data_IF_811827668708
#
_entry.id   IF_811827668708
#
_cell.length_a   1.000
_cell.length_b   1.000
_cell.length_c   1.000
_cell.angle_alpha   90.00
_cell.angle_beta   90.00
_cell.angle_gamma   90.00
#
_symmetry.space_group_name_H-M   'P 1'
#
loop_
_entity.id
_entity.type
_entity.pdbx_description
1 polymer ?
#
# COMPACT_ATOMS: atom_id res chain seq x y z
N UNK A 1 2.45 -20.57 19.99
CA UNK A 1 1.76 -20.79 19.27
C UNK A 1 1.11 -20.16 18.27
N UNK A 2 1.30 -18.77 18.30
CA UNK A 2 0.73 -17.82 17.72
C UNK A 2 1.19 -17.28 16.54
N UNK A 3 2.31 -17.36 16.32
CA UNK A 3 3.14 -17.27 15.00
C UNK A 3 2.66 -17.80 13.72
N UNK A 4 2.61 -18.71 13.84
CA UNK A 4 2.16 -20.28 13.10
C UNK A 4 1.10 -19.92 12.40
N UNK A 5 0.02 -19.14 13.06
CA UNK A 5 -1.34 -18.89 12.55
C UNK A 5 -1.52 -17.70 11.77
N UNK A 6 -0.70 -16.78 11.93
CA UNK A 6 -0.29 -15.58 11.10
C UNK A 6 0.13 -15.89 9.81
N UNK A 7 1.37 -16.76 10.04
CA UNK A 7 1.71 -16.88 8.47
C UNK A 7 0.82 -18.04 7.69
N UNK A 8 -0.18 -19.17 8.37
CA UNK A 8 -0.95 -19.78 7.81
C UNK A 8 -2.20 -18.76 7.18
N UNK A 9 -2.58 -17.71 7.71
CA UNK A 9 -3.44 -17.11 7.05
C UNK A 9 -2.81 -16.13 5.99
N UNK A 10 -1.95 -15.08 6.13
CA UNK A 10 -1.31 -14.88 5.06
C UNK A 10 -0.80 -15.74 4.17
N UNK A 11 -0.30 -17.21 4.14
CA UNK A 11 -0.10 -17.93 3.08
C UNK A 11 -1.62 -18.11 2.42
N UNK A 12 -2.50 -18.85 3.56
CA UNK A 12 -3.68 -19.04 2.04
C UNK A 12 -4.20 -17.75 1.88
N UNK A 13 -4.36 -16.60 1.82
CA UNK A 13 -4.67 -15.29 2.04
C UNK A 13 -3.63 -14.79 0.00
N UNK A 14 -3.00 -15.13 0.46
CA UNK A 14 -1.93 -15.17 -1.03
C UNK A 14 -1.85 -16.20 -2.43
N UNK A 15 -2.01 -17.23 -1.88
CA UNK A 15 -2.55 -18.60 -2.46
C UNK A 15 -4.09 -18.38 -2.99
N UNK A 16 -5.06 -17.62 -2.35
CA UNK A 16 -6.52 -17.60 -2.75
C UNK A 16 -6.85 -16.17 -3.75
N UNK A 17 -5.84 -15.35 -3.34
CA UNK A 17 -5.88 -14.35 -4.63
C UNK A 17 -4.82 -14.72 -6.14
N UNK A 18 -3.88 -15.45 -6.08
CA UNK A 18 -2.98 -16.22 -6.80
C UNK A 18 -4.47 -16.93 -7.85
N UNK A 19 -5.12 -17.73 -7.24
CA UNK A 19 -6.10 -18.83 -7.81
C UNK A 19 -6.78 -17.94 -8.64
N UNK A 20 -7.30 -16.71 -8.10
CA UNK A 20 -8.60 -15.61 -8.58
C UNK A 20 -8.03 -15.40 -9.53
N UNK A 21 -6.68 -14.91 -9.46
CA UNK A 21 -6.09 -13.76 -10.51
C UNK A 21 -6.13 -15.21 -11.90
N UNK A 22 -5.46 -16.33 -11.63
CA UNK A 22 -5.66 -17.57 -12.94
C UNK A 22 -6.41 -17.86 -13.51
N UNK A 23 -7.94 -18.43 -12.53
CA UNK A 23 -9.06 -18.06 -12.97
C UNK A 23 -9.38 -17.36 -13.90
N UNK A 24 -9.64 -15.57 -13.46
CA UNK A 24 -9.84 -14.89 -14.12
C UNK A 24 -9.26 -14.27 -15.43
N UNK A 25 -7.68 -14.65 -15.82
CA UNK A 25 -6.99 -15.11 -17.13
C UNK A 25 -7.45 -16.12 -17.69
N UNK A 26 -7.19 -17.41 -17.18
CA UNK A 26 -7.91 -18.17 -18.03
C UNK A 26 -9.36 -18.30 -18.61
N UNK A 27 -10.34 -17.59 -17.98
CA UNK A 27 -12.01 -17.72 -18.46
C UNK A 27 -12.66 -16.32 -19.05
N UNK A 28 -11.29 -15.24 -18.28
CA UNK A 28 -12.33 -13.77 -18.56
C UNK A 28 -11.62 -13.66 -19.88
N UNK A 29 -12.02 -12.98 -21.24
CA UNK A 29 -11.69 -12.40 -22.64
C UNK A 29 -11.94 -10.66 -22.18
N UNK A 30 -12.70 -10.37 -21.47
CA UNK A 30 -12.75 -8.79 -21.73
C UNK A 30 -11.84 -8.56 -20.18
N UNK A 31 -11.69 -7.15 -19.60
CA UNK A 31 -11.39 -6.81 -18.16
C UNK A 31 -12.45 -6.78 -17.21
N UNK A 32 -13.85 -6.47 -17.92
CA UNK A 32 -15.04 -6.60 -17.06
C UNK A 32 -15.43 -8.43 -16.59
N UNK A 33 -15.24 -8.69 -17.72
CA UNK A 33 -15.40 -10.27 -17.28
C UNK A 33 -14.42 -11.29 -15.96
N UNK A 34 -13.02 -10.47 -16.31
CA UNK A 34 -11.96 -10.87 -15.67
C UNK A 34 -12.68 -10.43 -14.40
N UNK A 35 -12.47 -9.52 -14.16
CA UNK A 35 -13.15 -8.49 -13.03
C UNK A 35 -14.07 -9.11 -12.34
N UNK A 36 -15.02 -9.79 -13.25
CA UNK A 36 -16.84 -10.29 -12.34
C UNK A 36 -15.89 -12.11 -11.71
N UNK A 37 -15.26 -12.64 -12.69
CA UNK A 37 -14.58 -14.16 -12.28
C UNK A 37 -13.51 -14.14 -11.42
N UNK A 38 -13.17 -12.92 -10.92
CA UNK A 38 -11.87 -12.39 -10.29
C UNK A 38 -12.57 -12.60 -8.77
N UNK A 39 -13.60 -11.38 -8.91
CA UNK A 39 -14.10 -11.16 -7.55
C UNK A 39 -14.95 -12.78 -7.06
N UNK A 40 -15.94 -13.10 -8.15
CA UNK A 40 -16.64 -14.73 -7.48
C UNK A 40 -15.77 -15.54 -7.01
N UNK A 41 -14.25 -15.94 -7.73
CA UNK A 41 -13.65 -16.75 -6.85
C UNK A 41 -12.42 -16.48 -5.72
N UNK A 42 -12.51 -15.10 -5.56
CA UNK A 42 -12.19 -14.80 -4.69
C UNK A 42 -12.55 -14.80 -3.22
N UNK A 43 -14.26 -14.43 -3.60
CA UNK A 43 -14.92 -14.63 -2.45
C UNK A 43 -14.91 -16.35 -2.32
N UNK A 44 -14.92 -17.24 -3.32
CA UNK A 44 -14.80 -18.35 -2.58
C UNK A 44 -13.65 -18.99 -1.80
N UNK A 45 -12.43 -18.54 -2.43
CA UNK A 45 -10.93 -18.99 -1.79
C UNK A 45 -10.49 -17.88 -0.65
N UNK A 46 -10.96 -17.13 -0.47
CA UNK A 46 -10.17 -15.67 0.72
C UNK A 46 -12.08 -15.55 1.33
N UNK A 47 -13.14 -16.28 1.26
CA UNK A 47 -14.08 -16.03 2.05
C UNK A 47 -13.94 -16.73 3.82
N UNK A 48 -14.39 -16.28 4.25
CA UNK A 48 -14.33 -15.76 5.75
C UNK A 48 -12.66 -15.97 6.39
N UNK A 49 -11.95 -15.62 5.46
CA UNK A 49 -10.39 -14.95 6.24
C UNK A 49 -10.45 -13.29 6.46
N UNK A 50 -10.27 -13.02 7.62
CA UNK A 50 -10.49 -11.90 8.27
C UNK A 50 -8.64 -11.49 8.27
N UNK A 51 -9.09 -10.02 7.13
CA UNK A 51 -7.80 -9.20 6.45
C UNK A 51 -8.03 -7.96 7.47
N UNK A 52 -7.50 -7.39 8.16
CA UNK A 52 -7.21 -5.78 8.66
C UNK A 52 -6.41 -5.31 7.91
N UNK A 53 -6.53 -4.20 6.83
CA UNK A 53 -5.70 -3.20 6.13
C UNK A 53 -5.42 -2.06 7.08
N UNK A 54 -4.29 -1.49 7.83
CA UNK A 54 -4.31 -0.47 8.46
C UNK A 54 -4.32 0.36 8.37
N UNK A 55 -5.31 1.49 8.03
CA UNK A 55 -5.08 2.93 7.23
C UNK A 55 -3.94 3.47 7.46
N UNK A 56 -2.68 3.28 8.97
CA UNK A 56 -2.36 3.72 8.43
C UNK A 56 -0.94 3.37 7.75
N UNK A 57 -0.87 2.27 7.24
CA UNK A 57 0.36 1.80 6.67
C UNK A 57 -0.04 2.55 4.77
N UNK A 58 -1.30 2.50 4.43
CA UNK A 58 -1.36 3.53 3.66
C UNK A 58 -1.03 4.86 3.50
N UNK A 59 -1.30 5.21 4.59
CA UNK A 59 -0.87 6.78 4.60
C UNK A 59 0.54 6.66 5.27
N UNK A 60 1.41 5.70 5.83
CA UNK A 60 2.32 5.57 5.82
C UNK A 60 3.68 5.65 3.96
N UNK A 61 2.88 4.79 3.72
CA UNK A 61 3.38 4.94 1.78
C UNK A 61 3.31 6.03 1.38
N UNK A 62 1.87 6.46 1.58
CA UNK A 62 1.89 7.80 0.86
C UNK A 62 2.74 9.14 1.45
N UNK A 63 2.94 9.26 2.58
CA UNK A 63 3.81 9.86 3.50
C UNK A 63 5.29 9.75 2.89
N UNK A 64 5.72 8.45 2.82
CA UNK A 64 6.87 8.27 2.56
C UNK A 64 7.56 8.60 0.84
N UNK A 65 6.54 8.46 0.31
CA UNK A 65 6.47 9.00 -1.03
C UNK A 65 6.38 10.34 -1.34
N UNK A 66 5.88 11.31 -0.44
CA UNK A 66 5.85 12.89 -0.12
C UNK A 66 7.15 13.04 0.54
N UNK A 67 7.67 12.72 1.12
CA UNK A 67 8.83 13.04 2.23
C UNK A 67 10.41 12.90 1.31
N UNK A 68 9.89 11.63 0.67
CA UNK A 68 11.02 11.05 -0.53
C UNK A 68 11.19 12.93 -1.58
N UNK A 69 10.18 12.87 -2.13
CA UNK A 69 9.62 14.05 -3.15
C UNK A 69 10.23 15.17 -2.34
N UNK A 70 10.21 15.66 -1.33
CA UNK A 70 10.26 16.86 -0.69
C UNK A 70 11.46 17.03 -0.29
N UNK A 71 12.46 15.62 0.03
CA UNK A 71 14.02 15.53 0.09
C UNK A 71 14.69 16.28 -1.41
N UNK A 72 14.02 15.40 -2.31
CA UNK A 72 14.56 15.67 -3.85
C UNK A 72 14.75 16.91 -4.15
N UNK A 73 13.27 17.63 -3.82
CA UNK A 73 13.07 19.24 -4.52
C UNK A 73 14.20 20.11 -3.22
N UNK A 74 14.09 19.78 -2.38
CA UNK A 74 15.14 20.78 -1.21
C UNK A 74 15.92 21.29 -1.89
N UNK A 75 16.51 22.81 -1.86
CA UNK A 75 17.23 23.79 -2.67
C UNK A 75 17.82 24.25 -1.33
N UNK A 76 17.90 23.91 -0.02
CA UNK A 76 18.29 24.20 1.17
C UNK A 76 18.17 25.18 1.24
N UNK A 77 17.20 26.56 1.18
CA UNK A 77 16.69 27.20 1.26
C UNK A 77 14.83 27.36 1.53
N UNK A 78 14.22 26.45 0.21
CA UNK A 78 12.93 26.53 -0.49
C UNK A 78 12.02 25.64 0.44
N UNK A 79 11.74 26.00 2.35
CA UNK A 79 10.85 24.97 3.32
C UNK A 79 9.83 25.56 2.93
N UNK A 80 9.37 26.76 3.12
CA UNK A 80 8.19 27.54 2.85
C UNK A 80 7.20 26.58 1.82
N UNK A 81 8.46 27.18 -0.08
CA UNK A 81 7.83 26.66 -1.16
C UNK A 81 7.11 25.13 -1.01
N UNK A 82 8.36 24.28 -0.26
CA UNK A 82 7.90 23.18 -0.03
C UNK A 82 6.85 22.87 0.76
N UNK A 83 6.62 23.72 2.07
CA UNK A 83 5.18 23.61 2.55
C UNK A 83 3.46 23.88 1.96
N UNK A 84 3.74 24.84 1.59
CA UNK A 84 2.76 25.13 0.31
C UNK A 84 2.46 24.26 -0.44
N UNK A 85 3.44 24.06 -1.07
CA UNK A 85 3.07 23.08 -2.71
C UNK A 85 2.78 21.54 -2.06
N UNK A 86 3.40 21.02 -0.62
CA UNK A 86 2.49 19.68 -0.16
C UNK A 86 1.49 19.66 0.82
N UNK A 87 0.99 20.85 0.96
CA UNK A 87 0.39 21.06 1.83
C UNK A 87 0.09 20.87 3.52
N UNK A 88 1.58 20.89 3.77
CA UNK A 88 1.71 20.54 5.33
C UNK A 88 2.45 21.54 6.00
N UNK A 89 2.39 21.59 7.35
CA UNK A 89 2.82 22.42 7.79
C UNK A 89 4.62 22.82 7.74
N UNK A 90 5.30 24.07 7.80
CA UNK A 90 6.65 24.22 8.13
C UNK A 90 7.46 23.28 8.83
N UNK A 91 7.27 23.18 10.11
CA UNK A 91 7.30 22.37 10.91
C UNK A 91 7.90 20.52 10.77
N UNK A 92 6.56 20.32 9.81
CA UNK A 92 6.64 18.94 9.15
C UNK A 92 7.78 18.92 7.98
N UNK A 93 7.71 19.74 7.22
CA UNK A 93 9.23 19.93 6.60
C UNK A 93 10.80 19.88 7.41
N UNK A 94 10.84 20.68 8.17
CA UNK A 94 12.16 20.36 8.79
C UNK A 94 12.56 18.82 9.68
N UNK A 95 10.86 18.31 10.16
CA UNK A 95 10.84 16.83 10.55
C UNK A 95 11.56 15.83 9.30
N UNK A 96 10.86 16.26 8.01
CA UNK A 96 11.40 15.07 6.93
C UNK A 96 12.53 15.53 6.46
N UNK A 97 13.17 16.31 6.58
CA UNK A 97 14.75 17.04 6.15
C UNK A 97 15.65 16.83 7.16
N UNK A 98 15.32 16.63 8.57
CA UNK A 98 16.19 16.60 9.87
C UNK A 98 16.03 14.76 9.89
N UNK A 99 15.42 13.54 9.75
CA UNK A 99 15.14 11.82 9.27
C UNK A 99 15.99 12.10 8.32
N UNK A 100 17.45 12.33 7.84
CA UNK A 100 18.30 12.06 6.36
C UNK A 100 19.23 11.17 7.19
N UNK A 101 19.36 11.50 8.81
CA UNK A 101 20.85 11.01 9.17
C UNK A 101 20.43 10.11 10.00
N UNK A 102 19.40 8.49 9.50
CA UNK A 102 19.68 7.38 10.61
C UNK A 102 19.51 6.03 9.35
N UNK A 103 20.57 5.61 9.00
CA UNK A 103 21.23 4.62 8.57
C UNK A 103 22.74 4.40 8.91
#
# INVERSE_FOLDING_TARGET
MELKGIEYSINLFVEGVGLSIDKAFEKGSTKEEMTKIFLETFCDYCGGLNFYFPKKYAKDCQNAARDRLIRKEFNGKNHRELAVKYGISLHWIYKILKNKNSN
#
